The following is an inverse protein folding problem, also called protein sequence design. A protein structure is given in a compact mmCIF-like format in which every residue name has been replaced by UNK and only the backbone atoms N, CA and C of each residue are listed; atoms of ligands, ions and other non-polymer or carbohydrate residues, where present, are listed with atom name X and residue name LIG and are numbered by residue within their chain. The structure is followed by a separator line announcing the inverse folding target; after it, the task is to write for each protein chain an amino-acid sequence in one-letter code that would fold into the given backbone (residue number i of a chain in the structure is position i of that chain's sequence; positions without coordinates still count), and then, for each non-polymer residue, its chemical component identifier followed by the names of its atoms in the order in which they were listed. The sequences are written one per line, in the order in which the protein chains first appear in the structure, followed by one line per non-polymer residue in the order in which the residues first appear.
data_IF_125609043803
#
_entry.id   IF_125609043803
#
_cell.length_a   1.000
_cell.length_b   1.000
_cell.length_c   1.000
_cell.angle_alpha   90.00
_cell.angle_beta   90.00
_cell.angle_gamma   90.00
#
_symmetry.space_group_name_H-M   'P 1'
#
loop_
_entity.id
_entity.type
_entity.pdbx_description
1 polymer ?
#
# COMPACT_ATOMS: atom_id res chain seq x y z
N UNK A 1 82.42 118.44 -4.84
CA UNK A 1 81.75 117.34 -4.63
C UNK A 1 82.84 116.28 -4.01
N UNK A 2 82.48 116.48 -2.95
CA UNK A 2 84.14 115.19 -2.25
C UNK A 2 83.91 113.50 -2.68
N UNK A 3 85.12 113.98 -2.84
CA UNK A 3 85.89 112.47 -3.31
C UNK A 3 85.81 111.28 -2.92
N UNK A 4 85.26 111.28 -1.40
CA UNK A 4 84.18 110.00 -0.92
C UNK A 4 82.99 109.96 -1.08
N UNK A 5 82.15 111.09 -1.70
CA UNK A 5 80.51 110.48 -1.79
C UNK A 5 81.01 110.31 -3.46
N UNK A 6 81.85 110.57 -4.14
CA UNK A 6 81.94 109.50 -5.82
C UNK A 6 82.18 108.14 -5.81
N UNK A 7 83.22 107.82 -4.75
CA UNK A 7 83.93 106.36 -4.32
C UNK A 7 82.56 105.71 -4.27
N UNK A 8 81.64 105.89 -3.00
CA UNK A 8 80.52 105.10 -2.46
C UNK A 8 79.81 105.37 -3.65
N UNK A 9 79.13 106.43 -4.69
CA UNK A 9 78.16 106.08 -5.79
C UNK A 9 78.88 104.87 -6.72
N UNK A 10 79.94 105.28 -6.83
CA UNK A 10 80.36 104.39 -7.87
C UNK A 10 80.64 102.53 -7.34
N UNK A 11 80.86 102.72 -6.26
CA UNK A 11 80.24 101.42 -5.65
C UNK A 11 79.52 100.93 -5.49
N UNK A 12 78.15 102.09 -5.12
CA UNK A 12 77.02 101.65 -5.20
C UNK A 12 76.61 101.08 -6.51
N UNK A 13 76.93 101.89 -7.90
CA UNK A 13 76.90 101.40 -9.04
C UNK A 13 77.77 100.50 -9.57
N UNK A 14 78.62 99.76 -9.61
CA UNK A 14 79.20 98.55 -9.52
C UNK A 14 78.43 97.50 -8.82
N UNK A 15 78.00 97.99 -7.54
CA UNK A 15 77.64 96.52 -6.55
C UNK A 15 75.47 96.86 -7.48
N UNK A 16 75.40 97.98 -8.04
CA UNK A 16 74.19 97.25 -8.70
C UNK A 16 74.25 97.06 -10.15
N UNK A 17 75.15 96.90 -10.94
CA UNK A 17 75.50 96.44 -12.20
C UNK A 17 75.92 94.86 -11.99
N UNK A 18 76.56 94.14 -10.83
CA UNK A 18 77.36 93.47 -10.33
C UNK A 18 75.33 92.55 -9.89
N UNK A 19 74.40 93.26 -9.30
CA UNK A 19 73.15 93.04 -8.81
C UNK A 19 72.09 92.49 -10.05
N UNK A 20 72.00 93.61 -11.28
CA UNK A 20 71.65 93.22 -12.04
C UNK A 20 71.89 92.03 -12.98
N UNK A 21 73.72 91.63 -13.33
CA UNK A 21 73.74 90.75 -14.01
C UNK A 21 73.79 89.50 -13.16
N UNK A 22 73.92 89.49 -12.20
CA UNK A 22 73.42 88.46 -11.26
C UNK A 22 71.92 87.91 -11.39
N UNK A 23 71.18 88.94 -11.45
CA UNK A 23 69.87 88.82 -10.96
C UNK A 23 68.68 87.40 -11.97
N UNK A 24 69.21 87.51 -13.26
CA UNK A 24 69.17 86.33 -13.88
C UNK A 24 69.39 84.99 -13.92
N UNK A 25 70.59 85.30 -13.32
CA UNK A 25 71.31 83.72 -12.71
C UNK A 25 70.56 83.48 -11.00
N UNK A 26 70.32 84.58 -10.30
CA UNK A 26 69.35 84.35 -9.28
C UNK A 26 67.71 83.50 -9.44
N UNK A 27 67.29 84.41 -10.74
CA UNK A 27 65.73 84.04 -11.07
C UNK A 27 66.08 82.73 -11.56
N UNK A 28 66.85 82.04 -12.37
CA UNK A 28 67.10 80.83 -12.66
C UNK A 28 67.36 79.77 -12.00
N UNK A 29 68.30 80.11 -10.75
CA UNK A 29 68.30 79.58 -9.64
C UNK A 29 66.95 78.94 -8.78
N UNK A 30 66.69 80.07 -8.56
CA UNK A 30 65.31 80.37 -7.95
C UNK A 30 64.05 79.18 -8.77
N UNK A 31 64.26 79.48 -9.92
CA UNK A 31 63.06 78.38 -10.57
C UNK A 31 63.44 77.29 -10.16
N UNK A 32 64.92 76.70 -10.73
CA UNK A 32 65.16 75.27 -10.34
C UNK A 32 65.00 74.37 -9.02
N UNK A 33 65.33 75.69 -8.32
CA UNK A 33 65.12 75.06 -7.08
C UNK A 33 63.33 75.01 -6.71
N UNK A 34 62.72 75.85 -6.95
CA UNK A 34 61.13 75.78 -7.08
C UNK A 34 60.79 73.82 -7.52
N UNK A 35 61.17 73.58 -8.98
CA UNK A 35 60.98 72.68 -9.72
C UNK A 35 61.66 71.17 -8.93
N UNK A 36 62.79 71.82 -8.24
CA UNK A 36 63.08 70.57 -7.05
C UNK A 36 62.81 70.74 -6.19
N UNK A 37 61.96 71.19 -5.64
CA UNK A 37 60.95 70.97 -4.35
C UNK A 37 59.72 70.66 -4.56
N UNK A 38 59.09 71.10 -6.18
CA UNK A 38 57.60 69.99 -6.27
C UNK A 38 57.97 68.83 -7.02
N UNK A 39 59.76 68.54 -7.55
CA UNK A 39 59.38 67.06 -7.89
C UNK A 39 59.72 66.63 -6.38
N UNK A 40 60.14 66.68 -5.31
CA UNK A 40 60.40 66.23 -4.03
C UNK A 40 58.92 65.74 -3.63
N UNK A 41 58.05 66.92 -3.40
CA UNK A 41 56.96 66.64 -3.10
C UNK A 41 56.32 65.68 -3.57
N UNK A 42 56.33 65.55 -5.04
CA UNK A 42 55.67 64.47 -5.79
C UNK A 42 56.38 63.23 -5.39
N UNK A 43 57.70 63.08 -4.89
CA UNK A 43 58.24 61.96 -4.49
C UNK A 43 57.72 61.14 -3.25
N UNK A 44 57.69 62.29 -2.60
CA UNK A 44 56.73 61.89 -1.61
C UNK A 44 55.55 61.47 -1.25
N UNK A 45 54.42 62.23 -2.02
CA UNK A 45 53.13 61.73 -2.55
C UNK A 45 53.16 60.42 -3.00
N UNK A 46 54.07 59.96 -4.29
CA UNK A 46 54.28 58.75 -4.65
C UNK A 46 54.72 57.56 -4.02
N UNK A 47 55.83 57.99 -2.67
CA UNK A 47 55.86 56.91 -2.08
C UNK A 47 54.88 56.84 -0.72
N UNK A 48 54.89 57.91 -0.63
CA UNK A 48 52.87 57.66 0.26
C UNK A 48 52.42 56.48 -0.26
N UNK A 49 51.73 57.46 -1.24
CA UNK A 49 51.06 56.34 -2.27
C UNK A 49 51.15 54.67 -2.37
N UNK A 50 52.29 54.04 -2.88
CA UNK A 50 52.96 53.33 -2.79
C UNK A 50 52.78 52.48 -1.58
N UNK A 51 53.47 52.69 -0.66
CA UNK A 51 52.61 52.79 1.24
C UNK A 51 51.90 52.32 1.42
N UNK A 52 50.32 52.81 0.89
CA UNK A 52 48.82 52.78 1.37
C UNK A 52 48.67 51.59 0.23
N UNK A 53 48.81 51.66 -1.11
CA UNK A 53 48.68 50.70 -1.87
C UNK A 53 49.33 49.19 -1.48
N UNK A 54 50.89 49.01 -0.82
CA UNK A 54 51.00 47.97 -0.28
C UNK A 54 50.17 47.16 1.37
N UNK A 55 50.20 48.48 1.76
CA UNK A 55 48.62 47.81 2.45
C UNK A 55 47.18 47.64 2.73
N UNK A 56 46.86 48.50 1.39
CA UNK A 56 45.61 47.50 0.73
C UNK A 56 45.89 46.10 0.36
N UNK A 57 46.82 46.31 -0.05
CA UNK A 57 47.06 44.44 -0.71
C UNK A 57 47.29 43.84 0.00
N UNK A 58 48.18 43.92 1.07
CA UNK A 58 48.36 43.06 2.54
C UNK A 58 46.69 43.07 3.19
N UNK A 59 45.86 43.83 3.34
CA UNK A 59 44.46 43.73 3.82
C UNK A 59 43.66 42.92 3.26
N UNK A 60 43.59 43.11 1.83
CA UNK A 60 43.20 42.55 0.80
C UNK A 60 42.89 41.04 0.35
N UNK A 61 44.55 40.72 0.82
CA UNK A 61 45.47 39.13 0.88
C UNK A 61 44.72 38.40 1.82
N UNK A 62 44.49 39.18 3.24
CA UNK A 62 43.93 38.89 4.44
C UNK A 62 42.74 38.74 4.23
N UNK A 63 42.16 39.43 4.22
CA UNK A 63 40.61 39.36 3.85
C UNK A 63 40.25 38.18 3.00
N UNK A 64 40.89 37.73 2.09
CA UNK A 64 40.21 37.04 0.80
C UNK A 64 40.45 35.63 1.50
N UNK A 65 41.70 35.54 2.17
CA UNK A 65 41.97 33.90 2.50
C UNK A 65 41.40 33.95 3.62
N UNK A 66 41.09 35.30 4.56
CA UNK A 66 39.72 34.54 5.89
C UNK A 66 38.60 34.33 5.16
N UNK A 67 38.35 35.34 4.14
CA UNK A 67 36.59 34.53 3.45
C UNK A 67 36.54 33.45 3.09
N UNK A 68 37.69 32.95 2.23
CA UNK A 68 37.78 32.17 1.43
C UNK A 68 37.77 30.77 2.21
N UNK A 69 38.31 30.99 3.76
CA UNK A 69 38.47 29.66 5.19
C UNK A 69 37.11 29.86 5.35
N UNK A 70 36.57 30.97 5.55
CA UNK A 70 35.09 30.80 5.87
C UNK A 70 34.18 30.19 5.29
N UNK A 71 34.40 30.75 3.85
CA UNK A 71 33.88 30.64 2.70
C UNK A 71 33.23 28.53 2.70
N UNK A 72 34.86 28.26 2.64
CA UNK A 72 35.32 27.09 2.73
C UNK A 72 34.47 25.79 4.24
N UNK A 73 34.52 26.49 5.21
CA UNK A 73 34.01 25.82 6.08
C UNK A 73 32.46 26.25 6.34
N UNK A 74 31.56 26.98 5.56
CA UNK A 74 29.96 26.95 5.48
C UNK A 74 29.58 26.36 4.38
N UNK A 75 30.33 26.16 3.52
CA UNK A 75 30.23 24.79 2.39
C UNK A 75 29.98 23.66 2.83
N UNK A 76 31.22 23.17 3.24
CA UNK A 76 31.38 21.54 4.50
C UNK A 76 29.90 21.78 5.48
N UNK A 77 29.68 22.80 6.15
CA UNK A 77 28.43 22.83 6.78
C UNK A 77 27.43 22.15 6.11
N UNK A 78 27.11 23.06 5.06
CA UNK A 78 25.56 22.69 4.08
C UNK A 78 25.73 21.27 3.88
N UNK A 79 27.04 20.85 3.51
CA UNK A 79 27.30 19.64 2.99
C UNK A 79 26.70 18.56 4.06
N UNK A 80 27.41 18.98 5.33
CA UNK A 80 27.21 17.66 6.04
C UNK A 80 25.53 18.13 7.09
N UNK A 81 25.25 18.98 6.56
CA UNK A 81 23.88 19.52 7.23
C UNK A 81 22.34 18.85 6.22
N UNK A 82 23.10 18.54 5.46
CA UNK A 82 22.05 18.25 4.28
C UNK A 82 22.23 16.37 3.78
N UNK A 83 23.29 15.95 4.34
CA UNK A 83 23.52 14.64 4.44
C UNK A 83 22.82 13.80 6.26
N UNK A 84 23.07 14.78 7.02
CA UNK A 84 22.14 14.89 8.35
C UNK A 84 20.49 14.84 8.20
N UNK A 85 19.97 15.51 7.65
CA UNK A 85 19.05 15.76 7.24
C UNK A 85 18.11 14.54 5.91
N UNK A 86 18.78 14.01 5.50
CA UNK A 86 18.80 13.30 4.26
C UNK A 86 18.85 11.60 5.38
N UNK A 87 19.71 11.43 6.29
CA UNK A 87 19.87 10.39 7.03
C UNK A 87 18.55 10.03 8.35
N UNK A 88 18.30 11.21 8.66
CA UNK A 88 17.03 11.28 9.63
C UNK A 88 15.65 11.62 9.01
N UNK A 89 15.74 11.97 7.60
CA UNK A 89 14.60 11.36 6.58
C UNK A 89 14.60 9.59 6.43
N UNK A 90 15.54 9.04 6.37
CA UNK A 90 15.58 7.80 5.95
C UNK A 90 15.30 6.89 6.97
N UNK A 91 15.94 7.37 8.56
CA UNK A 91 15.58 6.67 9.89
C UNK A 91 13.86 7.05 10.08
N UNK A 92 13.65 8.31 9.89
CA UNK A 92 12.00 8.60 9.87
C UNK A 92 11.24 7.65 9.46
N UNK A 93 11.36 7.47 8.02
CA UNK A 93 10.54 6.61 6.92
C UNK A 93 10.75 5.45 7.40
N UNK A 94 11.90 4.60 7.68
CA UNK A 94 11.55 3.10 8.37
C UNK A 94 10.89 3.24 9.86
N UNK A 95 11.33 4.10 10.72
CA UNK A 95 10.70 3.97 12.14
C UNK A 95 8.66 4.22 11.75
N UNK A 96 8.07 4.54 10.83
CA UNK A 96 7.17 4.83 10.69
C UNK A 96 6.33 3.37 10.65
N UNK A 97 6.94 2.58 9.87
CA UNK A 97 6.14 1.18 10.29
C UNK A 97 5.92 0.52 11.79
N UNK A 98 7.42 0.84 12.32
CA UNK A 98 7.46 0.24 13.63
C UNK A 98 6.33 1.34 14.89
N UNK A 99 6.09 2.49 14.58
CA UNK A 99 5.04 3.29 15.32
C UNK A 99 4.07 3.00 14.64
N UNK A 100 3.84 2.65 13.35
CA UNK A 100 2.01 1.85 13.37
C UNK A 100 1.98 0.72 13.78
N UNK A 101 2.28 0.12 14.43
CA UNK A 101 2.23 -0.87 15.52
C UNK A 101 0.70 -0.33 16.27
N UNK A 102 1.79 0.59 17.45
CA UNK A 102 0.49 1.13 18.14
C UNK A 102 -0.74 2.04 17.75
N UNK A 103 -0.96 2.70 16.07
CA UNK A 103 -1.84 2.51 15.36
C UNK A 103 -2.71 1.91 15.19
N UNK A 104 -2.35 1.03 14.94
CA UNK A 104 -2.86 -0.59 14.22
C UNK A 104 -3.47 -0.69 15.86
N UNK A 105 -2.53 -1.17 16.98
CA UNK A 105 -3.36 -1.79 17.73
C UNK A 105 -5.11 -1.00 18.79
N UNK A 106 -4.45 0.25 18.35
CA UNK A 106 -5.55 1.33 19.28
C UNK A 106 -6.67 1.33 18.27
N UNK A 107 -6.75 0.89 16.98
CA UNK A 107 -7.85 1.23 16.21
C UNK A 107 -8.28 -0.44 16.09
N UNK A 108 -7.75 -1.30 15.99
CA UNK A 108 -8.63 -2.75 16.26
C UNK A 108 -8.99 -2.90 17.63
N UNK A 109 -8.26 -2.36 18.37
CA UNK A 109 -8.72 -1.94 20.15
C UNK A 109 -10.05 -1.51 20.78
N UNK A 110 -10.78 -0.48 19.36
CA UNK A 110 -11.80 0.14 19.82
C UNK A 110 -12.81 -0.40 19.43
N UNK A 111 -13.92 -0.93 20.43
CA UNK A 111 -15.06 -1.63 20.07
C UNK A 111 -16.19 -1.15 18.93
N UNK A 112 -15.92 0.55 18.62
CA UNK A 112 -16.35 0.74 17.60
C UNK A 112 -15.86 0.48 16.10
N UNK A 113 -14.40 0.24 16.37
CA UNK A 113 -14.37 -0.57 14.59
C UNK A 113 -14.68 -1.66 14.28
N UNK A 114 -15.05 -2.00 12.85
CA UNK A 114 -16.06 -2.87 12.82
C UNK A 114 -15.46 -3.18 11.01
N UNK A 115 -15.63 -4.47 10.79
CA UNK A 115 -15.65 -4.70 9.62
C UNK A 115 -15.94 -4.29 8.30
N UNK A 116 -17.04 -3.29 8.58
CA UNK A 116 -18.05 -3.00 7.70
C UNK A 116 -17.71 -1.50 7.39
N UNK A 117 -16.56 -1.06 8.23
CA UNK A 117 -15.56 0.61 8.34
C UNK A 117 -15.29 0.53 7.15
N UNK A 118 -15.33 1.78 6.53
CA UNK A 118 -14.00 2.20 5.52
C UNK A 118 -12.60 1.64 5.32
N UNK A 119 -12.37 2.03 6.40
CA UNK A 119 -11.30 1.88 7.22
C UNK A 119 -10.51 0.62 7.36
N UNK A 120 -11.45 -0.07 6.92
CA UNK A 120 -10.96 -1.70 7.75
C UNK A 120 -9.83 -2.11 6.62
N UNK A 121 -10.03 -2.46 5.19
CA UNK A 121 -9.31 -3.08 3.84
C UNK A 121 -8.61 -1.99 4.32
N UNK A 122 -8.03 -0.50 4.16
CA UNK A 122 -6.83 -0.58 4.26
C UNK A 122 -5.97 -0.28 5.70
N UNK A 123 -6.64 -0.78 6.58
CA UNK A 123 -5.28 -0.92 7.75
C UNK A 123 -5.32 -2.44 7.08
N UNK A 124 -5.86 -3.51 6.64
CA UNK A 124 -5.34 -4.76 6.28
C UNK A 124 -3.92 -4.64 5.08
N UNK A 125 -4.23 -4.05 4.54
CA UNK A 125 -3.39 -3.85 3.35
C UNK A 125 -1.96 -2.79 4.16
N UNK A 126 -2.20 -1.72 5.32
CA UNK A 126 -1.14 -1.51 6.25
C UNK A 126 -0.73 -2.67 6.70
N UNK A 127 -1.52 -3.65 7.55
CA UNK A 127 -0.71 -4.42 8.36
C UNK A 127 0.56 -5.28 7.43
N UNK A 128 -0.16 -5.73 6.34
CA UNK A 128 0.80 -6.39 5.26
C UNK A 128 1.40 -6.00 4.68
N UNK A 129 1.61 -4.49 4.08
CA UNK A 129 3.04 -3.94 4.25
C UNK A 129 3.71 -3.89 5.12
N UNK A 130 3.49 -3.27 6.45
CA UNK A 130 4.23 -3.68 7.69
C UNK A 130 4.76 -4.85 7.68
N UNK A 131 4.29 -6.24 7.56
CA UNK A 131 4.27 -7.58 8.24
C UNK A 131 6.09 -7.87 6.78
N UNK A 132 5.12 -7.46 5.64
CA UNK A 132 6.09 -7.62 4.04
C UNK A 132 7.72 -7.03 4.73
N UNK A 133 7.70 -5.83 5.14
CA UNK A 133 8.77 -4.84 5.28
C UNK A 133 9.58 -5.24 6.60
N UNK A 134 9.05 -5.85 7.73
CA UNK A 134 9.62 -6.16 8.92
C UNK A 134 10.59 -7.80 8.64
N UNK A 135 9.33 -8.91 7.61
CA UNK A 135 10.12 -9.83 7.01
C UNK A 135 11.38 -9.48 6.10
N UNK A 136 11.65 -8.06 5.55
CA UNK A 136 12.73 -8.03 4.08
C UNK A 136 13.47 -7.65 5.48
N UNK A 137 13.07 -7.06 6.52
CA UNK A 137 14.57 -6.90 7.90
C UNK A 137 14.70 -7.12 8.77
N UNK A 138 14.62 -8.53 8.53
CA UNK A 138 14.84 -9.21 9.66
C UNK A 138 15.98 -8.81 10.63
N UNK A 139 17.39 -8.28 10.44
CA UNK A 139 18.35 -7.90 11.30
C UNK A 139 18.17 -6.52 12.12
N UNK A 140 16.75 -5.76 11.86
CA UNK A 140 16.82 -4.96 12.91
C UNK A 140 16.83 -5.42 14.61
N UNK A 141 16.59 -4.59 15.32
CA UNK A 141 16.70 -5.02 16.53
C UNK A 141 15.12 -4.86 17.08
N UNK A 142 15.10 -6.10 17.61
CA UNK A 142 13.32 -7.06 17.93
C UNK A 142 12.33 -7.00 16.76
N UNK A 143 12.87 -6.88 15.73
CA UNK A 143 12.69 -7.10 14.47
C UNK A 143 11.36 -8.36 14.32
N UNK A 144 12.28 -9.47 15.01
CA UNK A 144 10.81 -10.79 15.28
C UNK A 144 9.80 -10.29 16.07
N UNK A 145 10.11 -9.33 17.34
CA UNK A 145 8.85 -9.11 17.82
C UNK A 145 7.93 -8.43 17.81
N UNK A 146 8.03 -7.27 16.65
CA UNK A 146 7.14 -6.56 16.00
C UNK A 146 6.32 -7.27 14.76
N UNK A 147 6.95 -8.31 14.21
CA UNK A 147 6.84 -9.14 13.39
C UNK A 147 5.64 -9.81 13.75
N UNK A 148 6.12 -10.55 15.29
CA UNK A 148 5.34 -11.50 15.89
C UNK A 148 3.85 -10.59 16.62
N UNK A 149 3.81 -9.30 16.90
CA UNK A 149 2.81 -8.67 17.01
C UNK A 149 1.51 -8.27 15.80
N UNK A 150 2.42 -7.61 14.92
CA UNK A 150 1.94 -7.73 13.31
C UNK A 150 1.03 -8.37 13.19
N UNK A 151 1.47 -10.10 13.06
CA UNK A 151 0.58 -11.14 12.91
C UNK A 151 -0.32 -11.31 13.97
N UNK A 152 -0.21 -11.08 15.21
CA UNK A 152 -1.53 -11.58 15.74
C UNK A 152 -2.91 -10.01 15.68
N UNK A 153 -2.60 -8.96 15.03
CA UNK A 153 -3.27 -7.90 14.93
C UNK A 153 -3.72 -8.43 13.60
N UNK A 154 -2.89 -8.86 12.59
CA UNK A 154 -3.57 -9.79 11.69
C UNK A 154 -4.64 -10.63 11.75
N UNK A 155 -4.38 -11.79 12.60
CA UNK A 155 -5.12 -12.77 12.86
C UNK A 155 -6.36 -12.16 13.99
N UNK A 156 -6.56 -10.83 14.48
CA UNK A 156 -7.25 -10.59 15.22
C UNK A 156 -8.06 -10.25 14.20
N UNK A 157 -7.70 -9.25 13.59
CA UNK A 157 -8.05 -8.56 12.27
C UNK A 157 -9.54 -9.85 11.28
N UNK A 158 -8.41 -10.71 11.22
CA UNK A 158 -9.31 -12.00 10.33
C UNK A 158 -10.26 -12.83 11.28
N UNK A 159 -10.31 -12.51 12.55
CA UNK A 159 -11.27 -13.37 13.62
C UNK A 159 -12.52 -12.29 13.24
N UNK A 160 -12.34 -10.88 13.37
CA UNK A 160 -13.78 -9.94 13.46
C UNK A 160 -13.68 -10.63 11.57
N UNK A 161 -13.64 -10.84 10.79
CA UNK A 161 -13.89 -11.26 9.81
C UNK A 161 -15.11 -12.34 9.25
N UNK A 162 -14.22 -13.06 9.88
CA UNK A 162 -14.49 -14.72 10.56
C UNK A 162 -15.60 -14.68 11.00
N UNK A 163 -16.14 -13.98 12.27
CA UNK A 163 -17.23 -13.48 13.30
C UNK A 163 -18.22 -12.98 12.24
N UNK A 164 -18.00 -12.18 11.53
CA UNK A 164 -19.16 -10.81 11.02
C UNK A 164 -19.74 -12.06 9.55
N UNK A 165 -18.99 -12.48 9.06
CA UNK A 165 -19.33 -14.21 8.02
C UNK A 165 -20.25 -15.41 8.74
N UNK A 166 -19.25 -15.30 9.36
CA UNK A 166 -20.27 -16.68 10.09
C UNK A 166 -21.80 -16.60 10.59
N UNK A 167 -21.33 -15.11 11.73
CA UNK A 167 -22.35 -14.37 12.31
C UNK A 167 -24.03 -14.32 10.77
N UNK A 168 -23.36 -13.55 10.10
CA UNK A 168 -24.18 -13.22 9.39
C UNK A 168 -25.15 -14.68 8.62
N UNK A 169 -24.45 -15.47 8.14
CA UNK A 169 -24.45 -17.05 7.74
C UNK A 169 -25.92 -17.75 8.62
N UNK A 170 -25.02 -17.68 9.89
CA UNK A 170 -26.01 -18.30 10.96
C UNK A 170 -27.18 -17.46 11.18
N UNK A 171 -27.28 -16.59 11.39
CA UNK A 171 -28.45 -15.75 11.24
C UNK A 171 -29.64 -15.83 10.11
N UNK A 172 -28.71 -15.77 8.53
CA UNK A 172 -29.47 -16.16 7.43
C UNK A 172 -30.21 -17.39 7.84
N UNK A 173 -29.50 -18.20 7.47
CA UNK A 173 -30.19 -19.41 8.09
C UNK A 173 -31.20 -19.71 8.91
N UNK A 174 -30.90 -19.32 10.56
CA UNK A 174 -32.03 -19.64 11.58
C UNK A 174 -33.66 -18.74 11.04
N UNK A 175 -33.50 -17.51 10.11
CA UNK A 175 -34.77 -16.85 9.19
C UNK A 175 -35.29 -17.75 8.33
N UNK A 176 -34.50 -18.68 8.11
CA UNK A 176 -35.51 -19.80 7.29
C UNK A 176 -35.47 -20.95 7.63
N UNK A 177 -34.71 -21.66 8.33
CA UNK A 177 -35.60 -22.44 9.49
C UNK A 177 -36.73 -22.75 9.36
N UNK A 178 -36.88 -24.04 8.85
CA UNK A 178 -38.26 -24.10 9.85
C UNK A 178 -38.52 -24.60 10.81
N UNK A 179 -39.73 -23.70 11.78
CA UNK A 179 -39.38 -24.10 13.54
C UNK A 179 -39.81 -25.19 13.37
N UNK A 180 -39.32 -25.85 14.88
CA UNK A 180 -39.04 -27.18 15.63
C UNK A 180 -40.45 -27.91 15.41
N UNK A 181 -40.42 -28.90 14.60
CA UNK A 181 -41.71 -29.63 14.13
C UNK A 181 -42.30 -29.88 12.88
N UNK A 182 -41.94 -28.73 12.08
CA UNK A 182 -42.62 -28.59 10.42
C UNK A 182 -41.40 -29.29 9.74
N UNK A 183 -42.31 -30.44 9.10
CA UNK A 183 -40.95 -30.98 7.80
C UNK A 183 -41.20 -29.85 6.98
N UNK A 184 -40.39 -29.61 6.31
CA UNK A 184 -39.40 -28.72 5.63
C UNK A 184 -39.89 -29.38 3.88
N UNK A 185 -40.74 -29.39 3.26
CA UNK A 185 -40.61 -29.52 1.63
C UNK A 185 -40.15 -28.46 1.30
N UNK A 186 -39.03 -29.23 0.10
CA UNK A 186 -38.91 -27.88 -1.15
C UNK A 186 -40.36 -27.75 -1.89
N UNK A 187 -40.89 -27.22 -1.51
CA UNK A 187 -42.12 -26.63 -2.19
C UNK A 187 -41.17 -25.35 -3.06
N UNK A 188 -41.80 -25.00 -4.38
CA UNK A 188 -41.31 -23.79 -4.66
C UNK A 188 -41.57 -22.42 -4.09
N UNK A 189 -42.27 -22.22 -3.25
CA UNK A 189 -42.30 -20.95 -2.11
C UNK A 189 -41.14 -21.07 -1.05
N UNK A 190 -41.08 -22.41 -0.51
CA UNK A 190 -39.85 -22.78 0.13
C UNK A 190 -38.22 -22.46 -0.32
N UNK A 191 -38.29 -22.56 -1.79
CA UNK A 191 -37.31 -22.74 -2.73
C UNK A 191 -36.74 -21.12 -2.70
N UNK A 192 -37.80 -20.74 -3.14
CA UNK A 192 -38.04 -19.00 -3.38
C UNK A 192 -37.12 -18.35 -1.85
N UNK A 193 -37.53 -18.83 -1.10
CA UNK A 193 -37.47 -17.87 0.45
C UNK A 193 -35.52 -18.49 1.02
N UNK A 194 -35.49 -19.73 0.48
CA UNK A 194 -33.97 -20.48 1.14
C UNK A 194 -33.05 -19.18 0.30
N UNK A 195 -33.12 -19.69 -1.28
CA UNK A 195 -31.89 -19.01 -2.05
C UNK A 195 -32.28 -17.39 -1.68
N UNK A 196 -33.47 -16.72 -1.95
CA UNK A 196 -33.85 -14.99 -2.07
C UNK A 196 -32.95 -14.82 -0.90
N UNK A 197 -33.23 -15.12 0.61
CA UNK A 197 -32.65 -14.45 1.44
C UNK A 197 -31.16 -14.41 1.86
N UNK A 198 -30.76 -15.84 1.11
CA UNK A 198 -29.05 -15.73 1.32
C UNK A 198 -28.70 -14.98 -0.18
N UNK A 199 -29.62 -14.33 -1.32
CA UNK A 199 -28.86 -13.65 -2.23
C UNK A 199 -28.75 -12.42 -2.21
N UNK A 200 -29.89 -11.97 -0.95
CA UNK A 200 -29.59 -10.51 -0.78
C UNK A 200 -28.85 -10.20 0.54
N UNK A 201 -28.02 -11.33 1.63
CA UNK A 201 -27.00 -10.94 2.23
C UNK A 201 -26.19 -10.95 1.52
N UNK A 202 -25.18 -11.93 0.57
CA UNK A 202 -24.52 -12.26 -0.31
C UNK A 202 -23.77 -10.59 -0.88
N UNK A 203 -24.05 -9.75 -1.46
CA UNK A 203 -22.97 -8.94 -1.38
C UNK A 203 -22.36 -7.94 -0.33
N UNK A 204 -22.59 -8.07 0.57
CA UNK A 204 -22.21 -7.12 1.63
C UNK A 204 -20.82 -8.21 1.74
N UNK A 205 -20.92 -9.55 2.04
CA UNK A 205 -19.59 -10.46 2.08
C UNK A 205 -18.81 -10.76 0.79
N UNK A 206 -19.35 -10.68 -0.51
CA UNK A 206 -18.98 -10.54 -1.82
C UNK A 206 -17.71 -9.61 -1.81
N UNK A 207 -17.98 -8.69 -1.50
CA UNK A 207 -16.67 -7.67 -1.40
C UNK A 207 -16.04 -7.60 -0.43
N UNK A 208 -16.02 -8.24 0.62
CA UNK A 208 -14.87 -8.58 1.85
C UNK A 208 -14.38 -9.51 1.50
N UNK A 209 -15.39 -10.48 0.88
CA UNK A 209 -14.25 -11.93 0.37
C UNK A 209 -13.15 -11.97 -0.83
N UNK A 210 -13.87 -10.91 -1.65
CA UNK A 210 -13.18 -10.78 -2.92
C UNK A 210 -12.01 -10.11 -2.79
N UNK A 211 -11.61 -9.17 -1.67
CA UNK A 211 -10.59 -8.70 -1.22
C UNK A 211 -9.76 -9.73 -0.46
N UNK A 212 -10.21 -10.35 0.28
CA UNK A 212 -9.66 -11.57 0.99
C UNK A 212 -8.94 -12.61 0.24
N UNK A 213 -9.73 -13.49 -0.79
CA UNK A 213 -9.43 -14.03 -2.25
C UNK A 213 -8.26 -13.18 -2.55
N UNK A 214 -7.77 -12.27 -2.91
CA UNK A 214 -6.73 -11.29 -3.33
C UNK A 214 -5.50 -11.63 -2.71
N UNK A 215 -6.16 -11.29 -1.54
CA UNK A 215 -4.79 -11.58 -0.28
C UNK A 215 -4.41 -13.27 0.04
N UNK A 216 -4.87 -14.20 -0.37
CA UNK A 216 -4.64 -15.77 0.15
C UNK A 216 -3.36 -16.07 -0.02
N UNK A 217 -2.67 -15.48 -0.88
CA UNK A 217 -1.37 -15.99 -1.63
C UNK A 217 0.04 -14.91 -0.70
N UNK A 218 -0.79 -13.97 0.00
CA UNK A 218 0.32 -13.02 0.69
C UNK A 218 0.47 -14.03 2.24
N UNK A 219 -0.62 -14.34 2.60
CA UNK A 219 -0.52 -15.45 3.80
C UNK A 219 -1.43 -16.18 4.34
N UNK A 220 -0.28 -17.18 5.03
CA UNK A 220 -1.42 -18.36 5.54
C UNK A 220 -2.64 -18.24 6.25
N UNK A 221 -2.45 -17.09 6.79
CA UNK A 221 -3.67 -16.69 7.57
C UNK A 221 -5.08 -16.22 7.25
N UNK A 222 -5.01 -15.55 5.99
CA UNK A 222 -5.83 -15.41 4.66
C UNK A 222 -6.47 -16.62 4.37
N UNK A 223 -5.91 -17.84 4.05
CA UNK A 223 -6.25 -18.85 3.50
C UNK A 223 -6.79 -19.74 4.44
N UNK A 224 -6.62 -19.89 5.62
CA UNK A 224 -6.96 -20.34 6.76
C UNK A 224 -8.62 -19.59 6.88
N UNK A 225 -8.84 -18.46 7.28
CA UNK A 225 -10.05 -17.83 7.20
C UNK A 225 -10.56 -17.98 6.23
N UNK A 226 -10.29 -18.22 4.45
CA UNK A 226 -10.88 -18.49 3.67
C UNK A 226 -11.59 -19.93 3.60
N UNK A 227 -11.34 -20.88 3.92
CA UNK A 227 -11.26 -22.59 4.32
C UNK A 227 -12.57 -22.12 5.73
N UNK A 228 -12.21 -21.58 6.30
CA UNK A 228 -13.12 -21.60 7.77
C UNK A 228 -14.47 -21.00 7.61
N UNK A 229 -14.53 -19.72 6.66
CA UNK A 229 -15.69 -19.46 5.80
C UNK A 229 -16.22 -19.92 5.25
N UNK A 230 -15.76 -20.82 4.07
CA UNK A 230 -16.10 -21.94 3.20
C UNK A 230 -16.68 -22.92 3.71
N UNK A 231 -16.01 -23.34 5.07
CA UNK A 231 -16.70 -24.70 5.51
C UNK A 231 -17.98 -24.49 5.94
N UNK A 232 -17.96 -23.16 6.93
CA UNK A 232 -18.88 -22.18 7.57
C UNK A 232 -20.21 -22.06 6.73
N UNK A 233 -20.03 -21.78 5.36
CA UNK A 233 -21.00 -21.35 4.64
C UNK A 233 -21.81 -22.51 4.07
N UNK A 234 -20.59 -23.70 3.84
CA UNK A 234 -21.22 -25.18 3.04
C UNK A 234 -22.21 -26.23 4.51
N UNK A 235 -21.56 -25.97 5.58
CA UNK A 235 -22.36 -26.41 6.94
C UNK A 235 -23.57 -25.62 7.07
N UNK A 236 -23.58 -24.30 7.26
CA UNK A 236 -25.19 -23.56 7.09
C UNK A 236 -26.01 -24.11 6.11
N UNK A 237 -25.59 -24.30 4.81
CA UNK A 237 -26.21 -24.89 3.57
C UNK A 237 -26.66 -26.27 3.65
N UNK A 238 -25.87 -27.04 4.24
CA UNK A 238 -25.91 -28.50 4.35
C UNK A 238 -27.37 -28.77 5.49
N UNK A 239 -27.73 -28.00 6.54
CA UNK A 239 -28.77 -27.81 7.42
C UNK A 239 -30.10 -27.49 6.68
N UNK A 240 -30.16 -26.70 5.65
CA UNK A 240 -31.18 -26.58 4.93
C UNK A 240 -31.47 -27.70 3.68
N UNK A 241 -30.69 -27.71 3.24
CA UNK A 241 -30.53 -28.87 2.10
C UNK A 241 -30.88 -30.30 2.13
N UNK A 242 -30.23 -30.76 3.68
CA UNK A 242 -30.09 -32.39 3.78
C UNK A 242 -31.56 -33.05 4.09
N UNK A 243 -32.05 -32.44 5.04
CA UNK A 243 -34.27 -32.52 4.83
C UNK A 243 -34.50 -32.51 3.92
N UNK A 244 -34.42 -31.31 3.32
CA UNK A 244 -35.11 -30.81 2.36
C UNK A 244 -35.04 -31.55 0.88
N UNK A 245 -33.94 -31.91 0.57
CA UNK A 245 -33.68 -32.88 -0.44
C UNK A 245 -34.10 -34.60 -0.15
N UNK A 246 -33.79 -35.01 0.81
CA UNK A 246 -33.79 -36.29 1.00
C UNK A 246 -35.61 -36.56 1.33
N UNK A 247 -36.65 -35.34 1.39
CA UNK A 247 -37.81 -35.22 1.61
C UNK A 247 -38.37 -35.55 0.04
N UNK A 248 -37.89 -34.14 -0.80
CA UNK A 248 -38.44 -34.18 -2.16
C UNK A 248 -38.34 -35.41 -2.94
N UNK A 249 -37.04 -36.17 -2.47
CA UNK A 249 -36.56 -37.35 -3.16
C UNK A 249 -37.41 -38.63 -2.88
N UNK A 250 -37.69 -38.74 -1.51
CA UNK A 250 -38.94 -39.79 -1.06
C UNK A 250 -39.90 -39.67 -1.59
N UNK A 251 -40.70 -38.04 -2.05
CA UNK A 251 -41.58 -37.76 -3.04
C UNK A 251 -41.85 -37.97 -3.94
N UNK A 252 -39.97 -38.12 -5.35
CA UNK A 252 -39.99 -38.30 -6.58
C UNK A 252 -40.39 -39.84 -6.45
N UNK A 253 -39.62 -40.52 -5.63
CA UNK A 253 -39.87 -42.53 -5.09
C UNK A 253 -41.08 -42.66 -4.82
N UNK A 254 -41.80 -42.14 -4.20
CA UNK A 254 -43.09 -42.50 -4.22
C UNK A 254 -43.87 -42.22 -5.26
N UNK A 255 -43.55 -41.11 -6.19
CA UNK A 255 -44.15 -40.48 -7.68
C UNK A 255 -43.99 -42.02 -8.22
N UNK A 256 -42.85 -42.30 -8.43
CA UNK A 256 -42.67 -42.94 -9.84
C UNK A 256 -41.60 -44.68 -9.09
N UNK A 257 -42.71 -45.10 -7.94
CA UNK A 257 -42.44 -46.60 -7.51
C UNK A 257 -42.83 -47.23 -8.53
N UNK A 258 -43.78 -47.27 -9.59
CA UNK A 258 -43.91 -48.50 -10.44
C UNK A 258 -42.95 -48.08 -12.16
N UNK A 259 -42.28 -47.22 -12.08
CA UNK A 259 -40.68 -47.04 -13.42
C UNK A 259 -40.21 -46.55 -13.07
N UNK A 260 -38.98 -47.56 -12.98
CA UNK A 260 -37.72 -47.12 -12.92
C UNK A 260 -37.00 -46.21 -13.65
N UNK A 261 -37.27 -45.50 -14.47
CA UNK A 261 -36.76 -44.89 -15.99
C UNK A 261 -37.41 -43.44 -15.47
N UNK A 262 -38.80 -43.62 -15.17
CA UNK A 262 -39.23 -41.43 -14.88
C UNK A 262 -38.75 -41.49 -13.23
N UNK A 263 -38.53 -42.62 -12.66
CA UNK A 263 -37.87 -42.12 -11.19
C UNK A 263 -36.11 -41.90 -11.75
N UNK A 264 -35.38 -42.57 -12.16
CA UNK A 264 -33.97 -42.10 -12.22
C UNK A 264 -33.87 -40.60 -13.42
N UNK A 265 -34.91 -40.33 -13.97
CA UNK A 265 -35.13 -39.18 -15.01
C UNK A 265 -35.46 -37.91 -13.66
N UNK A 266 -36.72 -38.10 -13.29
CA UNK A 266 -37.11 -37.24 -12.41
C UNK A 266 -36.07 -36.81 -11.28
N UNK A 267 -35.50 -37.82 -10.54
CA UNK A 267 -34.67 -37.57 -9.47
C UNK A 267 -32.87 -37.12 -9.68
N UNK A 268 -32.67 -36.99 -11.19
CA UNK A 268 -31.21 -36.50 -11.75
C UNK A 268 -31.68 -35.54 -11.83
N UNK A 269 -32.86 -34.83 -12.95
CA UNK A 269 -33.08 -33.73 -13.40
C UNK A 269 -32.99 -32.54 -11.73
N UNK A 270 -33.90 -33.10 -11.39
CA UNK A 270 -33.92 -32.36 -9.64
C UNK A 270 -32.92 -32.24 -8.73
N UNK A 271 -31.75 -33.43 -8.83
CA UNK A 271 -30.36 -33.07 -8.84
C UNK A 271 -29.99 -32.05 -8.97
N UNK A 272 -29.34 -32.37 -10.03
CA UNK A 272 -28.79 -31.30 -11.16
C UNK A 272 -29.36 -30.07 -11.04
N UNK A 273 -30.63 -29.52 -10.52
CA UNK A 273 -30.76 -28.31 -10.36
C UNK A 273 -30.72 -27.57 -9.57
N UNK A 274 -30.63 -28.74 -8.30
CA UNK A 274 -30.03 -28.10 -6.84
C UNK A 274 -28.57 -28.09 -6.72
N UNK A 275 -28.04 -28.87 -7.47
CA UNK A 275 -26.75 -28.68 -7.58
C UNK A 275 -26.27 -27.53 -8.14
N UNK A 276 -26.83 -27.26 -9.28
CA UNK A 276 -26.56 -26.03 -9.91
C UNK A 276 -27.00 -24.94 -9.33
N UNK A 277 -27.93 -24.75 -8.71
CA UNK A 277 -28.35 -23.54 -7.77
C UNK A 277 -27.74 -23.54 -6.44
N UNK A 278 -26.75 -24.37 -5.65
CA UNK A 278 -25.83 -24.07 -5.12
C UNK A 278 -24.73 -23.88 -5.45
N UNK A 279 -24.29 -24.26 -6.44
CA UNK A 279 -22.65 -23.89 -7.22
C UNK A 279 -23.20 -22.39 -7.53
N UNK A 280 -24.23 -21.58 -8.18
CA UNK A 280 -24.41 -20.26 -8.37
C UNK A 280 -24.76 -19.31 -7.21
N UNK A 281 -25.29 -19.93 -6.20
CA UNK A 281 -25.12 -19.07 -5.04
C UNK A 281 -24.03 -19.00 -4.14
N UNK A 282 -22.92 -20.06 -4.47
CA UNK A 282 -21.89 -19.95 -4.00
C UNK A 282 -21.06 -18.95 -4.34
N UNK A 283 -21.22 -18.81 -5.63
CA UNK A 283 -20.11 -17.97 -6.42
C UNK A 283 -21.03 -16.27 -5.93
N UNK A 284 -22.14 -16.06 -5.77
CA UNK A 284 -22.39 -14.84 -4.86
C UNK A 284 -21.90 -14.39 -3.81
N UNK A 285 -21.51 -15.61 -3.17
CA UNK A 285 -20.68 -15.19 -1.97
C UNK A 285 -18.88 -15.01 -1.74
N UNK A 286 -18.26 -15.89 -2.59
CA UNK A 286 -17.14 -16.17 -2.87
C UNK A 286 -16.82 -16.13 -5.01
N UNK A 287 -15.49 -16.19 -4.96
CA UNK A 287 -15.32 -15.96 -6.32
C UNK A 287 -14.34 -17.15 -6.93
N UNK A 288 -13.39 -17.65 -5.97
CA UNK A 288 -12.52 -19.45 -6.44
C UNK A 288 -13.59 -20.26 -5.77
N UNK A 289 -13.86 -21.18 -6.88
CA UNK A 289 -13.71 -22.46 -6.33
C UNK A 289 -13.01 -23.33 -5.17
N UNK A 290 -13.85 -23.97 -4.23
CA UNK A 290 -13.16 -24.24 -3.28
C UNK A 290 -13.72 -25.77 -2.77
N UNK A 291 -12.94 -26.47 -2.25
CA UNK A 291 -12.55 -28.20 -1.83
C UNK A 291 -13.93 -28.83 -0.88
N UNK A 292 -14.72 -27.24 0.34
CA UNK A 292 -15.72 -27.41 0.54
C UNK A 292 -17.24 -27.34 -0.32
N UNK A 293 -16.92 -26.72 -1.12
CA UNK A 293 -18.28 -26.39 -2.10
C UNK A 293 -18.56 -27.84 -3.05
N UNK A 294 -17.18 -28.56 -3.48
CA UNK A 294 -16.86 -29.80 -4.08
C UNK A 294 -17.60 -30.90 -3.50
N UNK A 295 -17.28 -31.10 -1.92
CA UNK A 295 -17.57 -32.05 -1.09
C UNK A 295 -19.17 -32.26 -0.57
N UNK A 296 -19.46 -30.76 -0.55
CA UNK A 296 -21.45 -30.63 -0.42
C UNK A 296 -21.93 -30.93 -1.49
N UNK A 297 -21.57 -30.91 -2.94
CA UNK A 297 -22.09 -31.41 -4.34
C UNK A 297 -21.93 -32.94 -4.02
N UNK A 298 -21.00 -33.06 -3.98
CA UNK A 298 -20.66 -34.89 -3.87
C UNK A 298 -21.83 -35.47 -3.11
N UNK A 299 -21.67 -34.78 -1.88
CA UNK A 299 -22.98 -35.62 -0.62
C UNK A 299 -24.26 -35.08 -1.22
N UNK A 300 -24.55 -34.27 -1.46
CA UNK A 300 -25.74 -34.21 -2.21
C UNK A 300 -26.07 -35.59 -3.40
N UNK A 301 -24.99 -35.58 -4.37
CA UNK A 301 -24.87 -36.39 -5.18
C UNK A 301 -24.94 -38.19 -4.32
N UNK A 302 -24.98 -38.43 -3.62
CA UNK A 302 -24.10 -39.49 -2.96
C UNK A 302 -25.76 -39.33 -2.39
N UNK A 303 -26.78 -38.78 -1.95
CA UNK A 303 -27.65 -38.74 -1.36
C UNK A 303 -28.46 -39.25 -2.22
N UNK A 304 -28.66 -38.91 -3.46
CA UNK A 304 -29.31 -39.44 -4.85
C UNK A 304 -28.76 -40.83 -4.96
N UNK A 305 -27.53 -41.71 -4.95
CA UNK A 305 -27.09 -42.34 -5.09
C UNK A 305 -27.73 -43.30 -4.50
N UNK A 306 -28.11 -43.24 -3.21
CA UNK A 306 -28.78 -44.14 -2.37
C UNK A 306 -30.27 -44.33 -2.20
N UNK A 307 -30.57 -43.77 -3.10
CA UNK A 307 -31.98 -43.98 -3.18
C UNK A 307 -31.88 -44.52 -4.53
N UNK A 308 -31.44 -44.31 -5.76
CA UNK A 308 -31.09 -44.94 -6.83
C UNK A 308 -30.92 -46.73 -6.88
N UNK A 309 -29.92 -46.86 -5.25
CA UNK A 309 -29.03 -47.96 -6.43
C UNK A 309 -29.95 -48.90 -5.44
N UNK A 310 -30.62 -48.98 -4.39
CA UNK A 310 -31.32 -50.11 -4.43
C UNK A 310 -32.57 -50.47 -5.28
N UNK A 311 -33.17 -49.39 -6.23
CA UNK A 311 -33.94 -49.33 -7.02
C UNK A 311 -33.25 -50.45 -8.47
N UNK A 312 -31.85 -49.90 -9.07
CA UNK A 312 -31.23 -50.34 -9.43
C UNK A 312 -30.91 -51.66 -9.77
N UNK A 313 -30.53 -52.04 -8.87
CA UNK A 313 -29.76 -53.37 -8.58
C UNK A 313 -31.33 -54.23 -8.23
N UNK A 314 -32.63 -54.21 -8.13
CA UNK A 314 -33.30 -54.98 -8.22
C UNK A 314 -34.21 -55.37 -9.49
N UNK A 315 -33.52 -54.38 -10.37
CA UNK A 315 -33.94 -54.26 -12.06
C UNK A 315 -33.69 -55.77 -12.88
N UNK A 316 -34.65 -56.53 -12.97
CA UNK A 316 -34.48 -58.05 -13.67
C UNK A 316 -34.08 -58.04 -15.09
N UNK A 317 -34.71 -57.03 -15.60
CA UNK A 317 -34.73 -56.84 -17.07
C UNK A 317 -33.73 -56.32 -17.65
N UNK A 318 -33.06 -56.50 -18.62
CA UNK A 318 -31.62 -55.86 -19.43
C UNK A 318 -31.59 -54.74 -20.50
N UNK A 319 -33.16 -54.48 -20.87
CA UNK A 319 -33.71 -53.25 -21.73
C UNK A 319 -33.92 -52.47 -20.52
N UNK A 320 -34.38 -52.35 -19.44
CA UNK A 320 -34.60 -51.05 -18.81
C UNK A 320 -33.10 -50.86 -18.02
N UNK A 321 -32.29 -51.56 -18.22
CA UNK A 321 -30.93 -50.97 -17.46
C UNK A 321 -29.99 -50.50 -19.02
N UNK A 322 -30.33 -51.07 -20.08
CA UNK A 322 -29.90 -50.45 -20.93
C UNK A 322 -29.99 -49.03 -21.42
N UNK A 323 -31.48 -48.58 -20.83
CA UNK A 323 -32.11 -47.23 -21.26
C UNK A 323 -31.97 -46.48 -19.95
N UNK A 324 -31.23 -47.05 -18.50
CA UNK A 324 -31.16 -46.31 -17.79
C UNK A 324 -29.76 -46.05 -17.94
N UNK A 325 -28.94 -46.91 -18.29
CA UNK A 325 -27.70 -46.18 -18.90
C UNK A 325 -27.32 -45.15 -19.89
N UNK A 326 -28.17 -45.25 -20.83
CA UNK A 326 -28.34 -44.11 -22.04
C UNK A 326 -29.17 -43.11 -21.41
N UNK A 327 -29.76 -43.01 -20.75
CA UNK A 327 -30.62 -41.68 -20.07
C UNK A 327 -29.31 -41.12 -19.41
N UNK A 328 -28.55 -41.96 -18.23
CA UNK A 328 -27.07 -41.20 -17.25
C UNK A 328 -26.74 -40.56 -18.22
N UNK A 329 -25.70 -41.86 -19.57
CA UNK A 329 -24.59 -41.23 -20.10
C UNK A 329 -24.96 -40.30 -21.18
N UNK A 330 -26.52 -40.00 -21.59
CA UNK A 330 -26.47 -39.39 -22.88
C UNK A 330 -27.40 -38.27 -22.15
N UNK A 331 -28.66 -38.44 -21.65
CA UNK A 331 -29.63 -37.38 -21.54
C UNK A 331 -28.80 -36.23 -20.24
N UNK A 332 -28.16 -37.04 -19.53
CA UNK A 332 -27.16 -36.56 -17.85
C UNK A 332 -26.06 -35.95 -17.97
N UNK A 333 -25.33 -36.69 -18.83
CA UNK A 333 -24.07 -36.06 -18.69
C UNK A 333 -23.88 -35.17 -20.04
N UNK A 334 -24.20 -35.57 -20.84
CA UNK A 334 -24.16 -34.73 -22.21
C UNK A 334 -24.85 -33.54 -22.22
N UNK A 335 -26.54 -33.19 -21.48
CA UNK A 335 -26.86 -32.44 -21.37
C UNK A 335 -26.14 -31.10 -20.12
N UNK A 336 -25.94 -31.84 -19.45
CA UNK A 336 -24.95 -30.80 -18.38
C UNK A 336 -23.41 -30.59 -18.88
N UNK A 337 -23.15 -30.97 -19.59
CA UNK A 337 -21.60 -30.71 -20.14
C UNK A 337 -21.79 -29.58 -21.03
N UNK A 338 -23.12 -29.86 -21.76
CA UNK A 338 -23.45 -28.57 -22.94
C UNK A 338 -23.78 -27.57 -22.46
N UNK A 339 -24.62 -27.49 -21.53
CA UNK A 339 -25.30 -26.25 -20.87
C UNK A 339 -23.83 -25.84 -19.83
N UNK A 340 -22.35 -26.25 -19.57
CA UNK A 340 -21.19 -25.69 -18.79
C UNK A 340 -20.44 -24.89 -20.17
N UNK A 341 -20.44 -24.42 -20.91
CA UNK A 341 -19.63 -23.95 -22.08
C UNK A 341 -18.19 -24.13 -21.99
N UNK A 342 -17.71 -26.03 -21.39
CA UNK A 342 -16.29 -25.85 -22.05
C UNK A 342 -16.56 -26.74 -23.17
#
# INVERSE_FOLDING_TARGET
MCTAQFMAWCAEVEAQAESEQDKCYREYISQLSQYRCQCGEMLEEAESALVTLANMRERHQFVSQRTGALHGACQQLMEDQTKLVNLAESISSKLTYFTELDRIGTRLGSPAFSVTSDGFLPLLSRLDECISFTEQNLHYKESQVYLTRFRQYLSRALALVKQHVVSTLRLTTSSVLPKPGAVAVLSENSYAQFYGKFRSSAPKIKALMKEIELRADTAAEYKNLLHDCCHSYVGQRGLLLTSSVHSSLAQITQQHSTDSTALVRAGCDFMCRVCQDEYQLYFHFFSVDSPELKGLLESLCYTLYDVLRPVVIHINHLETLADLCSILKVEMLEEIVSQKGI
#
